data_IF_784269324475
#
_entry.id   IF_784269324475
#
_cell.length_a   1.000
_cell.length_b   1.000
_cell.length_c   1.000
_cell.angle_alpha   90.00
_cell.angle_beta   90.00
_cell.angle_gamma   90.00
#
_symmetry.space_group_name_H-M   'P 1'
#
loop_
_entity.id
_entity.type
_entity.pdbx_description
1 polymer ?
#
# COMPACT_ATOMS: atom_id res chain seq x y z
N UNK A 1 -9.17 -2.09 -0.49
CA UNK A 1 -8.51 -2.60 -1.60
C UNK A 1 -8.24 -1.62 -3.02
N UNK A 2 -9.30 -1.26 -3.45
CA UNK A 2 -9.89 -0.09 -4.31
C UNK A 2 -9.35 1.27 -3.73
N UNK A 3 -9.49 1.84 -2.92
CA UNK A 3 -8.68 3.01 -2.01
C UNK A 3 -7.48 3.19 -2.24
N UNK A 4 -6.66 1.85 -1.88
CA UNK A 4 -5.37 1.82 -1.99
C UNK A 4 -4.67 1.99 -3.20
N UNK A 5 -5.08 1.60 -4.21
CA UNK A 5 -5.01 1.72 -5.53
C UNK A 5 -5.00 2.76 -6.38
N UNK A 6 -6.88 3.40 -6.14
CA UNK A 6 -6.98 4.88 -6.41
C UNK A 6 -5.94 5.93 -5.63
N UNK A 7 -5.26 5.89 -4.71
CA UNK A 7 -4.52 6.78 -4.03
C UNK A 7 -3.16 6.26 -4.54
N UNK A 8 -2.57 5.10 -4.76
CA UNK A 8 -1.37 4.94 -5.42
C UNK A 8 -0.93 5.54 -6.53
N UNK A 9 -1.90 5.25 -7.44
CA UNK A 9 -2.29 6.12 -9.03
C UNK A 9 -2.07 7.32 -9.18
N UNK A 10 -3.03 7.99 -8.21
CA UNK A 10 -2.69 9.58 -8.41
C UNK A 10 -1.59 10.09 -7.69
N UNK A 11 -1.09 9.07 -6.47
CA UNK A 11 0.71 9.75 -6.86
C UNK A 11 1.39 9.41 -7.72
N UNK A 12 1.28 8.30 -8.36
CA UNK A 12 2.06 7.71 -9.76
C UNK A 12 1.60 8.89 -10.57
N UNK A 13 0.40 9.21 -10.92
CA UNK A 13 -0.25 10.05 -12.00
C UNK A 13 0.63 11.44 -11.92
N UNK A 14 1.63 11.80 -10.87
CA UNK A 14 1.83 13.41 -10.38
C UNK A 14 2.93 13.75 -11.59
N UNK A 15 4.43 12.64 -11.68
CA UNK A 15 5.44 12.89 -12.77
C UNK A 15 6.35 11.85 -12.50
N UNK A 16 7.07 11.59 -12.83
CA UNK A 16 8.23 10.85 -12.84
C UNK A 16 8.87 10.87 -11.36
N UNK A 17 9.61 9.34 -10.65
CA UNK A 17 10.36 9.20 -9.62
C UNK A 17 11.28 10.88 -9.02
N UNK A 18 11.26 11.57 -8.62
CA UNK A 18 12.20 12.63 -8.34
C UNK A 18 11.95 14.00 -8.98
N UNK A 19 10.94 14.43 -10.07
CA UNK A 19 10.35 14.79 -10.04
C UNK A 19 9.69 16.20 -9.38
N UNK A 20 10.05 17.56 -9.58
CA UNK A 20 9.50 18.74 -8.96
C UNK A 20 7.59 18.09 -8.91
N UNK A 21 7.25 17.97 -9.36
CA UNK A 21 5.74 17.39 -9.21
C UNK A 21 5.57 15.97 -7.94
N UNK A 22 6.28 15.17 -8.62
CA UNK A 22 6.46 14.37 -7.39
C UNK A 22 6.85 14.50 -6.05
N UNK A 23 7.83 15.21 -6.05
CA UNK A 23 7.91 15.57 -4.49
C UNK A 23 6.80 16.76 -3.79
N UNK A 24 6.53 17.23 -4.71
CA UNK A 24 5.39 17.97 -4.40
C UNK A 24 4.10 17.56 -3.72
N UNK A 25 3.73 16.48 -4.42
CA UNK A 25 2.92 15.53 -3.93
C UNK A 25 3.34 14.59 -2.96
N UNK A 26 4.29 14.14 -2.30
CA UNK A 26 4.98 13.24 -1.67
C UNK A 26 4.05 13.28 -0.27
N UNK A 27 3.81 14.70 0.38
CA UNK A 27 3.66 14.75 1.60
C UNK A 27 2.05 14.75 2.07
N UNK A 28 1.27 15.13 1.02
CA UNK A 28 0.06 14.45 0.84
C UNK A 28 -0.10 12.98 0.84
N UNK A 29 0.71 12.23 0.22
CA UNK A 29 0.69 10.78 -0.22
C UNK A 29 0.74 10.36 1.28
N UNK A 30 2.10 10.81 1.66
CA UNK A 30 2.23 10.06 3.12
C UNK A 30 1.34 10.15 4.22
N UNK A 31 0.74 11.23 3.97
CA UNK A 31 -0.53 11.68 4.79
C UNK A 31 -1.67 10.70 4.97
N UNK A 32 -2.42 10.82 3.36
CA UNK A 32 -3.48 9.77 3.17
C UNK A 32 -3.23 8.53 2.78
N UNK A 33 -2.11 7.78 3.14
CA UNK A 33 -1.56 6.79 2.99
C UNK A 33 -1.69 5.94 4.78
N UNK A 34 -0.89 7.08 5.63
CA UNK A 34 -0.96 6.84 6.73
C UNK A 34 -2.77 7.09 7.65
N UNK A 35 -3.52 7.84 7.22
CA UNK A 35 -5.20 7.32 7.36
C UNK A 35 -5.47 6.42 6.39
N UNK A 36 -5.01 5.98 5.62
CA UNK A 36 -5.61 4.78 5.22
C UNK A 36 -5.07 3.40 5.86
N UNK A 37 -3.66 3.59 6.34
CA UNK A 37 -3.94 2.22 7.45
C UNK A 37 -4.12 2.08 8.25
N UNK A 38 -4.52 3.26 9.12
CA UNK A 38 -4.85 3.06 10.31
C UNK A 38 -6.45 2.90 10.04
N UNK A 39 -7.02 2.83 9.17
CA UNK A 39 -8.25 2.98 9.03
C UNK A 39 -8.31 0.95 8.65
N UNK A 40 -7.65 0.69 7.69
CA UNK A 40 -7.68 -0.72 7.30
C UNK A 40 -6.99 -1.44 8.68
N UNK A 41 -6.09 -1.24 9.42
CA UNK A 41 -6.13 -2.00 10.68
C UNK A 41 -7.01 -2.37 11.79
N UNK A 42 -7.22 -1.11 11.79
CA UNK A 42 -9.30 -1.34 12.63
C UNK A 42 -9.99 -2.75 11.86
N UNK A 43 -9.93 -2.10 10.62
CA UNK A 43 -10.92 -3.77 10.03
C UNK A 43 -10.31 -4.98 10.10
N UNK A 44 -9.19 -5.10 10.23
CA UNK A 44 -8.32 -6.36 10.02
C UNK A 44 -8.41 -7.03 11.18
N UNK A 45 -8.06 -5.79 12.62
CA UNK A 45 -8.03 -6.02 13.88
C UNK A 45 -9.51 -6.51 14.26
N UNK A 46 -10.81 -5.84 13.80
CA UNK A 46 -12.13 -6.45 14.30
C UNK A 46 -12.56 -7.29 13.25
N UNK A 47 -11.82 -8.26 12.17
CA UNK A 47 -12.12 -9.29 11.43
C UNK A 47 -10.99 -10.62 11.59
N UNK A 48 -10.43 -10.68 12.57
CA UNK A 48 -8.67 -11.36 12.68
C UNK A 48 -9.14 -12.94 13.18
N UNK A 49 -10.20 -13.15 12.92
CA UNK A 49 -11.02 -14.25 12.94
C UNK A 49 -10.90 -15.09 11.47
N UNK A 50 -10.85 -16.61 11.25
CA UNK A 50 -10.04 -17.14 10.37
C UNK A 50 -10.99 -17.07 9.25
N UNK A 51 -10.44 -17.10 7.91
CA UNK A 51 -9.24 -17.45 7.60
C UNK A 51 -7.94 -17.09 7.95
N UNK A 52 -7.18 -17.66 8.77
CA UNK A 52 -5.58 -16.81 9.03
C UNK A 52 -4.93 -16.58 8.48
N UNK A 53 -4.58 -16.88 7.01
CA UNK A 53 -3.55 -16.88 6.24
C UNK A 53 -4.20 -15.77 5.67
N UNK A 54 -5.11 -15.04 4.85
CA UNK A 54 -5.61 -13.95 4.35
C UNK A 54 -5.16 -13.06 5.23
N UNK A 55 -5.80 -13.09 6.28
CA UNK A 55 -6.09 -11.76 7.05
C UNK A 55 -4.37 -11.73 7.83
N UNK A 56 -3.23 -12.73 7.72
CA UNK A 56 -1.45 -12.72 7.87
C UNK A 56 -1.11 -11.67 6.67
N UNK A 57 -1.45 -12.19 5.26
CA UNK A 57 -1.29 -11.89 4.32
C UNK A 57 -1.75 -10.12 4.37
N UNK A 58 -2.91 -9.81 4.33
CA UNK A 58 -3.64 -8.26 4.33
C UNK A 58 -2.50 -7.55 5.51
N UNK A 59 -1.88 -8.40 7.43
CA UNK A 59 -1.56 -7.47 7.68
C UNK A 59 -0.33 -6.99 6.98
N UNK A 60 0.52 -8.25 6.55
CA UNK A 60 1.94 -8.32 6.09
C UNK A 60 1.81 -6.93 5.15
N UNK A 61 0.75 -6.60 4.30
CA UNK A 61 0.81 -5.98 3.20
C UNK A 61 0.92 -4.71 3.75
N UNK A 62 -0.31 -4.27 4.53
CA UNK A 62 -0.69 -3.16 5.44
C UNK A 62 0.79 -2.11 6.37
N UNK A 63 1.25 -3.10 6.97
CA UNK A 63 3.10 -3.32 7.48
C UNK A 63 3.70 -2.73 6.24
N UNK A 64 3.66 -3.49 5.09
CA UNK A 64 5.00 -3.09 4.23
C UNK A 64 4.45 -1.54 3.53
N UNK A 65 3.32 -1.21 3.67
CA UNK A 65 3.42 0.23 3.01
C UNK A 65 3.04 1.01 4.11
N UNK A 66 3.18 0.73 5.52
CA UNK A 66 3.12 1.82 6.76
C UNK A 66 4.77 1.86 6.46
N UNK A 67 5.69 1.06 6.30
CA UNK A 67 7.44 0.85 6.67
C UNK A 67 7.60 2.06 5.44
N UNK A 68 6.98 1.44 3.86
CA UNK A 68 7.57 2.35 2.88
C UNK A 68 7.35 3.59 3.04
N UNK A 69 5.74 4.54 3.29
CA UNK A 69 5.70 5.96 3.97
C UNK A 69 6.60 6.42 4.65
N UNK A 70 7.34 5.62 5.62
CA UNK A 70 8.18 5.32 6.48
C UNK A 70 9.30 6.28 6.30
N UNK A 71 10.05 5.59 5.55
CA UNK A 71 11.74 5.60 4.33
C UNK A 71 11.43 6.99 2.90
N UNK A 72 10.46 7.27 2.78
CA UNK A 72 10.09 7.80 1.61
C UNK A 72 10.54 9.28 1.88
N UNK A 73 11.24 9.80 1.10
CA UNK A 73 11.56 11.74 0.83
C UNK A 73 11.71 12.25 -0.48
N UNK A 74 11.77 13.56 -0.50
CA UNK A 74 11.94 13.95 -2.00
C UNK A 74 13.01 13.33 -2.63
N UNK A 75 13.05 13.36 -3.97
CA UNK A 75 14.28 12.52 -4.63
C UNK A 75 13.89 11.06 -5.07
N UNK A 76 14.89 11.33 -6.21
CA UNK A 76 14.89 9.97 -6.75
C UNK A 76 15.06 8.97 -5.66
N UNK A 77 13.95 7.68 -6.06
CA UNK A 77 13.86 6.90 -5.06
C UNK A 77 15.29 6.11 -4.99
N UNK A 78 15.46 4.96 -3.30
CA UNK A 78 16.65 3.97 -3.48
C UNK A 78 16.20 2.72 -3.97
N UNK A 79 17.26 1.80 -3.95
CA UNK A 79 16.82 0.29 -3.93
C UNK A 79 15.95 -0.01 -2.72
N UNK A 80 15.98 0.42 -1.73
CA UNK A 80 15.04 0.00 -0.41
C UNK A 80 13.28 0.41 -0.53
N UNK A 81 13.74 1.83 -1.54
CA UNK A 81 12.24 2.03 -1.84
C UNK A 81 11.08 0.84 -2.83
N UNK A 82 12.53 0.63 -4.07
CA UNK A 82 11.97 0.10 -4.94
C UNK A 82 11.90 -1.62 -4.48
N UNK A 83 12.46 -2.19 -3.97
CA UNK A 83 12.61 -3.23 -2.73
C UNK A 83 11.16 -3.67 -1.61
N UNK A 84 10.87 -2.58 -1.06
CA UNK A 84 9.78 -2.69 -0.39
C UNK A 84 8.73 -2.41 -1.13
N UNK A 85 8.70 -1.70 -1.86
CA UNK A 85 7.23 -1.44 -2.71
C UNK A 85 7.38 -3.69 -3.85
N UNK A 86 8.51 -3.71 -4.10
CA UNK A 86 8.21 -4.69 -5.27
C UNK A 86 7.99 -5.69 -4.08
N UNK A 87 8.46 -5.74 -2.79
CA UNK A 87 8.09 -7.17 -1.37
C UNK A 87 6.55 -7.31 -1.12
N UNK A 88 5.99 -5.65 -1.32
CA UNK A 88 4.55 -5.61 -0.44
C UNK A 88 3.65 -6.08 -1.77
N UNK A 89 3.55 -6.08 -2.86
CA UNK A 89 2.79 -6.84 -3.90
C UNK A 89 2.58 -8.11 -4.35
N UNK A 90 3.52 -9.18 -3.50
CA UNK A 90 3.10 -10.12 -3.40
C UNK A 90 2.21 -10.51 -2.30
N UNK A 91 2.22 -10.11 -1.29
CA UNK A 91 1.39 -9.88 -0.71
C UNK A 91 -0.42 -9.56 -0.54
N UNK A 92 -0.22 -8.49 -1.23
CA UNK A 92 -1.37 -8.06 -2.69
C UNK A 92 -1.71 -9.02 -3.19
N UNK A 93 -0.67 -9.35 -4.11
CA UNK A 93 -1.42 -9.84 -5.41
C UNK A 93 -2.01 -11.45 -4.65
N UNK A 94 -1.44 -12.15 -3.73
CA UNK A 94 -1.99 -13.23 -3.19
C UNK A 94 -3.56 -13.49 -2.41
N UNK A 95 -3.45 -12.15 -2.25
CA UNK A 95 -4.79 -11.52 -1.57
C UNK A 95 -6.17 -11.41 -2.63
N UNK A 96 -5.42 -10.86 -3.51
CA UNK A 96 -6.07 -10.09 -4.45
C UNK A 96 -6.76 -11.38 -5.33
N UNK A 97 -5.82 -12.61 -5.68
CA UNK A 97 -6.05 -13.52 -6.27
C UNK A 97 -6.97 -14.60 -5.27
N UNK A 98 -6.91 -14.45 -4.26
CA UNK A 98 -7.97 -15.41 -3.29
C UNK A 98 -9.45 -14.64 -3.56
N UNK A 99 -9.46 -13.53 -3.12
CA UNK A 99 -10.71 -13.05 -3.29
C UNK A 99 -11.03 -12.93 -4.83
N UNK A 100 -10.74 -12.71 -5.88
CA UNK A 100 -10.97 -13.01 -7.30
C UNK A 100 -11.68 -14.51 -7.33
N UNK A 101 -10.83 -15.44 -6.93
CA UNK A 101 -11.63 -16.62 -6.83
C UNK A 101 -13.31 -16.92 -6.19
N UNK A 102 -13.52 -15.86 -5.23
CA UNK A 102 -14.62 -15.31 -4.76
C UNK A 102 -15.79 -14.91 -5.49
N UNK A 103 -15.16 -14.11 -6.38
CA UNK A 103 -15.99 -12.72 -7.37
C UNK A 103 -15.97 -11.65 -6.57
N UNK A 104 -14.87 -11.65 -5.99
CA UNK A 104 -14.41 -9.52 -5.33
C UNK A 104 -13.74 -9.43 -6.04
N UNK A 105 -13.44 -8.27 -7.22
CA UNK A 105 -12.62 -7.68 -7.75
C UNK A 105 -12.98 -5.92 -7.06
N UNK A 106 -12.09 -4.97 -7.54
CA UNK A 106 -10.95 -3.99 -7.12
C UNK A 106 -10.81 -2.75 -8.52
#
# INVERSE_FOLDING_TARGET
MKENDDRSNAFLATGEAGSPERDGALSKFVSDTRGWVQRTQQTLDAHASPPRFTVRALQRYVDDIQMFVASVRPGPGTQYDEAAWTDSIVAYGGVLSSCQQMGVTW
#
